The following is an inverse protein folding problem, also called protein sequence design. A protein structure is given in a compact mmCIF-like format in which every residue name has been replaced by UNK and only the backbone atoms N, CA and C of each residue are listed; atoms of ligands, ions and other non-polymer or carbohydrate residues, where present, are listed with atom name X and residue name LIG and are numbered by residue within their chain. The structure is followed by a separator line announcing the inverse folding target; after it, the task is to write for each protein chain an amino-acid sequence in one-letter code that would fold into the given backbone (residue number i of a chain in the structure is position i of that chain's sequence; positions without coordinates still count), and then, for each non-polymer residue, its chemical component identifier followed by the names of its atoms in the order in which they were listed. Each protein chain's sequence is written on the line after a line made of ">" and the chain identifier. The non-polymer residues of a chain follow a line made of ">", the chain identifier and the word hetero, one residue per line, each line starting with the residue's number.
data_IF_718488218399
#
_entry.id   IF_718488218399
#
_cell.length_a   1.000
_cell.length_b   1.000
_cell.length_c   1.000
_cell.angle_alpha   90.00
_cell.angle_beta   90.00
_cell.angle_gamma   90.00
#
_symmetry.space_group_name_H-M   'P 1'
#
loop_
_entity.id
_entity.type
_entity.pdbx_description
1 polymer ?
#
# COMPACT_ATOMS: atom_id res chain seq x y z
N UNK A 1 -2.06 17.23 14.25
CA UNK A 1 -0.89 17.43 13.56
C UNK A 1 0.39 16.22 13.96
N UNK A 2 0.71 15.64 14.90
CA UNK A 2 1.25 14.74 15.44
C UNK A 2 0.71 13.34 15.29
N UNK A 3 -0.14 13.11 15.68
CA UNK A 3 -1.06 11.66 15.16
C UNK A 3 -0.78 11.43 14.00
N UNK A 4 -1.10 12.41 13.03
CA UNK A 4 -1.63 11.97 11.25
C UNK A 4 0.45 11.61 11.17
N UNK A 5 1.55 12.79 11.54
CA UNK A 5 2.55 12.61 10.98
C UNK A 5 3.61 11.08 11.89
N UNK A 6 2.79 10.83 12.83
CA UNK A 6 3.69 9.67 13.69
C UNK A 6 2.88 8.20 13.01
N UNK A 7 1.80 8.40 12.26
CA UNK A 7 0.50 7.24 11.39
C UNK A 7 1.28 7.46 10.05
N UNK A 8 2.03 8.12 9.06
CA UNK A 8 2.52 8.47 8.35
C UNK A 8 3.73 7.79 7.83
N UNK A 9 4.81 8.23 9.20
CA UNK A 9 6.07 7.66 9.69
C UNK A 9 5.63 5.98 9.59
N UNK A 10 4.58 5.64 10.15
CA UNK A 10 4.03 4.31 10.50
C UNK A 10 3.87 3.37 8.71
N UNK A 11 3.52 4.11 8.23
CA UNK A 11 2.62 3.23 7.29
C UNK A 11 4.10 3.21 6.16
N UNK A 12 4.98 4.43 6.36
CA UNK A 12 6.13 4.38 5.40
C UNK A 12 7.35 3.73 6.03
N UNK A 13 7.42 3.46 6.93
CA UNK A 13 7.90 2.17 7.71
C UNK A 13 7.82 0.77 7.56
N UNK A 14 6.36 0.49 7.88
CA UNK A 14 5.81 -0.74 7.07
C UNK A 14 5.93 -1.05 6.10
N UNK A 15 6.03 0.01 4.75
CA UNK A 15 6.57 -0.26 3.53
C UNK A 15 7.71 -0.80 3.36
N UNK A 16 8.69 0.07 3.96
CA UNK A 16 10.03 -0.43 3.96
C UNK A 16 10.19 -1.66 4.54
N UNK A 17 9.71 -1.91 5.36
CA UNK A 17 10.31 -3.75 6.29
C UNK A 17 9.61 -4.79 5.77
N UNK A 18 8.26 -4.39 4.88
CA UNK A 18 7.46 -5.29 3.97
C UNK A 18 7.90 -4.75 2.88
N UNK A 19 8.90 -4.77 1.87
CA UNK A 19 8.82 -4.57 0.70
C UNK A 19 9.47 -5.79 -0.59
N UNK A 20 8.79 -6.83 -0.19
CA UNK A 20 9.25 -7.69 -1.11
C UNK A 20 8.22 -8.21 -2.81
N UNK A 21 8.86 -8.29 -3.41
CA UNK A 21 8.60 -8.80 -4.91
C UNK A 21 7.63 -10.10 -4.94
N UNK A 22 7.77 -10.82 -4.04
CA UNK A 22 6.99 -11.94 -3.42
C UNK A 22 5.63 -11.58 -3.40
N UNK A 23 5.53 -10.68 -2.28
CA UNK A 23 4.35 -10.36 -1.72
C UNK A 23 3.46 -9.31 -2.66
N UNK A 24 4.47 -8.69 -3.53
CA UNK A 24 3.13 -8.17 -4.35
C UNK A 24 2.80 -9.21 -5.69
N UNK A 25 3.23 -10.04 -6.25
CA UNK A 25 2.66 -11.00 -6.49
C UNK A 25 1.15 -12.17 -5.80
N UNK A 26 1.99 -12.19 -4.68
CA UNK A 26 0.92 -12.56 -3.68
C UNK A 26 -0.58 -12.06 -3.02
N UNK A 27 -0.20 -10.62 -3.14
CA UNK A 27 -1.29 -9.60 -3.44
C UNK A 27 -2.29 -9.74 -4.27
N UNK A 28 -1.70 -10.44 -5.66
CA UNK A 28 -2.64 -10.28 -6.74
C UNK A 28 -2.91 -11.67 -7.23
N UNK A 29 -2.54 -12.90 -6.49
CA UNK A 29 -3.12 -14.45 -6.67
C UNK A 29 -4.32 -14.62 -7.27
N UNK A 30 -4.64 -15.46 -7.99
CA UNK A 30 -5.98 -15.74 -8.63
C UNK A 30 -6.20 -16.77 -7.40
N UNK A 31 -5.24 -17.12 -6.26
CA UNK A 31 -6.36 -17.96 -5.12
C UNK A 31 -7.12 -17.10 -4.20
N UNK A 32 -7.86 -16.78 -3.92
CA UNK A 32 -8.41 -16.05 -2.97
C UNK A 32 -8.04 -15.94 -1.78
N UNK A 33 -7.36 -16.98 -0.79
CA UNK A 33 -7.17 -17.58 0.27
C UNK A 33 -5.79 -17.05 0.40
N UNK A 34 -4.54 -17.29 -1.03
CA UNK A 34 -3.51 -16.93 -1.11
C UNK A 34 -3.65 -15.43 -1.03
N UNK A 35 -4.43 -14.64 -1.89
CA UNK A 35 -4.74 -13.17 -1.69
C UNK A 35 -4.49 -12.46 -0.66
N UNK A 36 -5.85 -13.30 0.35
CA UNK A 36 -6.47 -12.48 1.18
C UNK A 36 -5.45 -12.41 2.62
N UNK A 37 -4.72 -13.84 2.67
CA UNK A 37 -3.46 -14.00 4.06
C UNK A 37 -2.45 -13.22 3.55
N UNK A 38 -2.01 -12.91 2.05
CA UNK A 38 -0.71 -11.63 2.22
C UNK A 38 -0.98 -10.34 2.30
N UNK A 39 -2.17 -10.10 1.98
CA UNK A 39 -2.91 -8.59 2.55
C UNK A 39 -2.88 -8.42 4.08
N UNK A 40 -3.62 -9.43 4.89
CA UNK A 40 -4.08 -9.55 5.89
C UNK A 40 -2.38 -9.18 6.84
N UNK A 41 -1.03 -10.00 6.33
CA UNK A 41 -0.09 -10.45 6.76
C UNK A 41 0.68 -8.95 6.95
N UNK A 42 0.52 -7.87 5.89
CA UNK A 42 1.13 -7.23 5.72
C UNK A 42 0.12 -6.03 6.11
N UNK A 43 -1.16 -6.13 5.73
CA UNK A 43 -2.03 -4.89 7.00
C UNK A 43 -1.70 -5.04 8.61
N UNK A 44 -0.97 -5.97 8.88
CA UNK A 44 -0.64 -6.41 10.37
C UNK A 44 0.29 -6.22 10.46
N UNK A 45 1.48 -5.85 9.74
CA UNK A 45 2.71 -5.36 9.79
C UNK A 45 2.59 -3.90 10.10
N UNK A 46 2.10 -3.35 9.14
CA UNK A 46 1.45 -1.58 9.29
C UNK A 46 0.20 -1.31 10.17
N UNK A 47 -0.28 -1.95 11.60
CA UNK A 47 -1.14 -1.84 12.47
C UNK A 47 -0.08 -2.25 13.58
N UNK A 48 0.86 -2.87 13.58
CA UNK A 48 1.35 -3.10 14.51
C UNK A 48 2.52 -1.95 14.90
N UNK A 49 3.11 -1.44 13.40
CA UNK A 49 3.86 -0.78 13.57
C UNK A 49 3.26 1.33 14.00
N UNK A 50 2.08 1.19 13.59
CA UNK A 50 1.52 2.35 14.11
C UNK A 50 1.08 1.42 15.32
N UNK A 51 0.76 1.11 15.92
CA UNK A 51 0.50 0.95 17.55
C UNK A 51 1.79 1.07 17.93
N UNK A 52 3.01 0.84 17.71
CA UNK A 52 4.26 1.41 18.38
C UNK A 52 4.46 2.69 18.46
N UNK A 53 4.16 3.38 17.02
CA UNK A 53 4.21 4.82 16.53
C UNK A 53 3.08 5.76 17.66
N UNK A 54 2.12 5.37 17.75
CA UNK A 54 0.92 6.02 18.53
C UNK A 54 1.55 5.74 19.84
N UNK A 55 1.54 4.53 20.36
CA UNK A 55 1.97 4.44 22.06
C UNK A 55 2.98 5.08 21.97
N UNK A 56 4.21 5.47 21.27
CA UNK A 56 4.72 6.80 21.37
C UNK A 56 4.64 7.86 21.07
N UNK A 57 3.41 8.29 20.61
CA UNK A 57 3.19 9.21 20.47
C UNK A 57 3.01 10.17 21.59
N UNK A 58 3.07 11.42 21.65
CA UNK A 58 2.89 12.57 23.13
C UNK A 58 1.28 13.08 23.13
N UNK A 59 0.82 12.36 24.33
CA UNK A 59 -0.58 13.15 24.34
C UNK A 59 -1.56 11.72 24.87
N UNK A 60 -2.88 11.58 25.23
CA UNK A 60 -3.74 10.75 25.64
C UNK A 60 -4.04 9.95 24.49
N UNK A 61 -3.97 9.26 23.45
CA UNK A 61 -4.21 8.82 22.12
C UNK A 61 -4.79 7.03 22.41
N UNK A 62 -5.67 6.79 21.80
CA UNK A 62 -5.84 5.52 21.64
C UNK A 62 -5.55 5.17 20.83
N UNK A 63 -4.34 4.26 20.92
CA UNK A 63 -2.89 4.14 20.14
C UNK A 63 -3.81 2.40 19.57
N UNK A 64 -4.68 1.83 20.10
CA UNK A 64 -4.95 0.32 19.91
C UNK A 64 -5.59 0.22 18.72
N UNK A 65 -6.67 1.51 19.27
CA UNK A 65 -7.91 1.68 18.27
C UNK A 65 -7.45 2.10 16.94
N UNK A 66 -6.20 3.25 16.87
CA UNK A 66 -5.82 3.67 15.94
C UNK A 66 -4.80 2.68 15.30
N UNK A 67 -4.05 1.81 15.95
CA UNK A 67 -3.64 0.71 15.02
C UNK A 67 -4.61 -0.66 14.26
N UNK A 68 -5.78 -0.57 14.87
CA UNK A 68 -6.82 -1.43 14.75
C UNK A 68 -7.73 -0.72 13.22
N UNK A 69 -7.78 0.47 13.28
CA UNK A 69 -8.53 1.48 11.96
C UNK A 69 -7.46 1.36 11.08
N UNK A 70 -5.67 1.52 11.31
CA UNK A 70 -4.91 1.35 10.20
C UNK A 70 -4.81 0.25 9.15
N UNK A 71 -5.03 -1.03 10.18
CA UNK A 71 -5.25 -2.27 9.94
C UNK A 71 -6.10 -2.26 8.53
N UNK A 72 -7.30 -2.22 9.24
CA UNK A 72 -8.43 -2.24 8.59
C UNK A 72 -8.60 -1.55 7.17
N UNK A 73 -8.31 -0.46 7.30
CA UNK A 73 -8.18 0.11 6.16
C UNK A 73 -7.49 0.11 4.88
N UNK A 74 -6.26 0.01 5.78
CA UNK A 74 -4.69 -0.39 4.52
C UNK A 74 -5.13 -1.86 3.89
N UNK A 75 -5.92 -3.14 4.66
CA UNK A 75 -6.73 -4.46 4.10
C UNK A 75 -7.44 -3.74 3.32
N UNK A 76 -8.14 -2.95 3.59
CA UNK A 76 -9.49 -2.79 2.40
C UNK A 76 -9.17 -2.08 1.34
N UNK A 77 -8.63 -0.75 1.37
CA UNK A 77 -7.79 -0.07 0.06
C UNK A 77 -6.43 -1.23 -0.68
N UNK A 78 -6.01 -1.83 -0.01
CA UNK A 78 -5.59 -3.05 -0.56
C UNK A 78 -6.08 -4.35 -1.15
N UNK A 79 -7.17 -4.22 -0.94
CA UNK A 79 -7.82 -5.60 -1.34
C UNK A 79 -8.78 -4.80 -2.42
N UNK A 80 -9.25 -3.56 -2.19
CA UNK A 80 -9.53 -3.00 -3.26
C UNK A 80 -8.76 -2.53 -4.91
N UNK A 81 -7.62 -2.32 -4.61
CA UNK A 81 -6.59 -1.49 -5.54
C UNK A 81 -6.07 -2.98 -5.68
N UNK A 82 -5.93 -4.26 -5.65
CA UNK A 82 -5.01 -5.75 -5.87
C UNK A 82 -5.97 -6.58 -6.74
N UNK A 83 -7.99 -6.55 -6.44
CA UNK A 83 -8.20 -7.04 -7.27
C UNK A 83 -8.74 -5.95 -8.66
N UNK A 84 -8.82 -4.88 -8.46
CA UNK A 84 -8.60 -3.72 -9.78
C UNK A 84 -7.57 -4.16 -10.80
N UNK A 85 -6.19 -4.12 -9.91
CA UNK A 85 -5.53 -4.26 -11.13
C UNK A 85 -5.28 -6.02 -11.57
N UNK A 86 -6.07 -6.80 -10.68
CA UNK A 86 -6.00 -8.13 -11.50
C UNK A 86 -6.89 -8.29 -12.53
N UNK A 87 -7.91 -7.68 -12.30
CA UNK A 87 -8.99 -7.56 -13.24
C UNK A 87 -8.87 -6.92 -14.89
N UNK A 88 -8.17 -5.27 -14.37
CA UNK A 88 -7.19 -4.81 -15.31
C UNK A 88 -6.12 -5.26 -16.16
N UNK A 89 -5.15 -5.74 -15.27
CA UNK A 89 -3.61 -6.56 -16.18
C UNK A 89 -3.69 -7.61 -15.99
N UNK A 90 -4.55 -8.82 -15.26
CA UNK A 90 -4.77 -10.32 -15.50
C UNK A 90 -3.77 -11.26 -13.90
N UNK A 91 -4.24 -11.92 -13.22
CA UNK A 91 -3.67 -12.06 -12.03
C UNK A 91 -2.08 -12.84 -12.38
N UNK A 92 -1.50 -13.17 -10.67
CA UNK A 92 -0.24 -13.21 -10.32
C UNK A 92 0.89 -12.75 -11.46
N UNK A 93 0.74 -11.85 -11.57
CA UNK A 93 1.73 -10.83 -12.59
C UNK A 93 1.55 -9.30 -11.66
N UNK A 94 3.12 -8.46 -12.16
CA UNK A 94 3.01 -7.21 -11.64
C UNK A 94 2.97 -7.01 -13.10
N UNK A 95 2.00 -5.66 -13.63
CA UNK A 95 1.85 -4.81 -14.74
C UNK A 95 3.35 -4.39 -14.68
N UNK A 96 4.06 -3.15 -14.01
CA UNK A 96 4.76 -2.37 -14.08
C UNK A 96 5.57 -2.97 -12.67
N UNK A 97 6.73 -3.50 -12.43
CA UNK A 97 7.29 -3.05 -11.61
C UNK A 97 7.92 -1.90 -10.92
N UNK A 98 8.40 -1.22 -10.05
CA UNK A 98 9.17 0.04 -9.20
C UNK A 98 10.60 -0.01 -10.30
N UNK A 99 10.96 -1.07 -10.11
CA UNK A 99 12.06 -1.38 -10.59
C UNK A 99 12.65 -1.09 -12.33
N UNK A 100 11.35 -1.40 -12.79
CA UNK A 100 11.10 -1.15 -14.24
C UNK A 100 10.93 0.06 -14.63
N UNK A 101 9.71 0.82 -14.08
CA UNK A 101 9.39 2.30 -13.92
C UNK A 101 10.80 3.25 -13.62
N UNK A 102 11.31 2.95 -12.57
CA UNK A 102 12.26 3.79 -12.50
C UNK A 102 13.55 3.89 -13.44
N UNK A 103 13.90 2.95 -14.01
CA UNK A 103 14.76 2.49 -15.27
C UNK A 103 14.56 3.06 -16.20
N UNK A 104 12.88 2.98 -16.28
CA UNK A 104 12.64 4.20 -17.90
C UNK A 104 12.62 5.73 -17.11
N UNK A 105 12.45 6.19 -15.70
CA UNK A 105 12.55 7.35 -16.08
C UNK A 105 13.84 7.68 -15.97
N UNK A 106 14.69 6.81 -16.06
CA UNK A 106 16.16 7.17 -15.68
C UNK A 106 16.70 7.19 -17.58
N UNK A 107 15.71 6.40 -18.19
CA UNK A 107 16.27 6.54 -19.93
C UNK A 107 17.17 5.34 -19.78
N UNK A 108 16.89 4.54 -18.97
CA UNK A 108 17.37 2.74 -19.04
C UNK A 108 16.56 2.01 -19.05
N UNK A 109 15.10 1.72 -19.85
CA UNK A 109 14.21 1.33 -20.09
C UNK A 109 14.57 -0.18 -20.94
N UNK A 110 14.87 -1.07 -20.51
CA UNK A 110 14.73 -2.47 -21.46
C UNK A 110 13.66 -2.71 -22.43
N UNK A 111 12.63 -1.80 -22.17
CA UNK A 111 11.28 -2.34 -23.06
C UNK A 111 10.28 -0.87 -23.25
N UNK A 112 10.82 0.22 -24.28
CA UNK A 112 10.24 1.36 -24.00
C UNK A 112 9.01 1.42 -24.06
N UNK A 113 8.06 0.77 -25.01
CA UNK A 113 6.98 0.56 -25.51
C UNK A 113 6.16 -0.30 -24.62
N UNK A 114 6.37 -0.89 -24.03
CA UNK A 114 5.48 -0.89 -22.11
C UNK A 114 5.29 0.49 -21.42
N UNK A 115 6.23 0.84 -21.76
CA UNK A 115 6.20 2.43 -20.59
C UNK A 115 6.28 3.31 -21.20
N UNK A 116 5.41 3.17 -22.78
CA UNK A 116 4.53 4.37 -22.69
C UNK A 116 3.65 4.56 -22.20
N UNK A 117 3.62 6.05 -22.20
CA UNK A 117 2.56 6.75 -21.44
C UNK A 117 1.01 6.56 -21.63
N UNK A 118 0.65 5.57 -22.74
CA UNK A 118 -1.35 5.30 -23.57
C UNK A 118 -1.19 3.79 -22.15
N UNK A 119 0.02 3.21 -22.16
CA UNK A 119 -0.08 1.84 -21.56
C UNK A 119 0.20 2.40 -20.11
N UNK A 120 0.98 3.24 -19.78
CA UNK A 120 0.98 3.41 -18.10
C UNK A 120 -0.22 4.07 -17.22
N UNK A 121 -1.03 5.07 -18.69
CA UNK A 121 -1.64 5.85 -17.33
C UNK A 121 -2.95 5.57 -16.24
N UNK A 122 -3.53 4.23 -17.28
CA UNK A 122 -4.24 3.39 -16.19
C UNK A 122 -3.34 2.91 -14.70
N UNK A 123 -2.72 2.33 -15.33
CA UNK A 123 -1.53 1.91 -14.11
C UNK A 123 -0.83 3.21 -12.66
N UNK A 124 -0.35 4.28 -13.61
CA UNK A 124 -0.49 5.48 -12.14
C UNK A 124 -1.66 5.97 -11.93
N UNK A 125 -3.06 6.25 -12.97
CA UNK A 125 -4.03 6.60 -12.12
C UNK A 125 -4.29 5.69 -10.66
N UNK A 126 -4.25 4.05 -10.95
CA UNK A 126 -4.59 2.96 -9.67
C UNK A 126 -3.73 3.74 -8.59
N UNK A 127 -2.17 4.08 -9.15
CA UNK A 127 -1.14 3.87 -7.80
C UNK A 127 -1.60 5.37 -7.42
N UNK A 128 -1.94 6.47 -8.07
CA UNK A 128 -2.07 7.83 -7.75
C UNK A 128 -3.65 7.78 -6.67
N UNK A 129 -4.38 7.01 -7.08
CA UNK A 129 -5.76 7.05 -6.44
C UNK A 129 -5.55 5.73 -5.12
N UNK A 130 -4.46 4.70 -5.38
CA UNK A 130 -4.12 3.62 -3.95
C UNK A 130 -3.68 4.94 -2.73
N UNK A 131 -2.02 5.52 -3.57
CA UNK A 131 -1.64 6.61 -2.19
C UNK A 131 -2.63 7.79 -1.71
N UNK A 132 -3.55 8.02 -2.24
CA UNK A 132 -4.59 9.18 -1.92
C UNK A 132 -5.52 8.36 -0.90
N UNK A 133 -5.69 7.22 -1.22
CA UNK A 133 -6.67 6.56 -0.40
C UNK A 133 -5.70 6.29 0.80
N UNK A 134 -4.92 5.78 0.91
CA UNK A 134 -4.07 5.88 1.92
C UNK A 134 -3.60 7.14 3.18
N UNK A 135 -3.49 8.17 2.42
CA UNK A 135 -3.16 9.14 2.76
C UNK A 135 -5.27 10.24 3.61
N UNK A 136 -5.52 9.85 2.87
CA UNK A 136 -7.40 10.02 3.47
C UNK A 136 -7.49 9.38 4.50
N UNK A 137 -7.22 8.02 4.30
CA UNK A 137 -7.57 6.97 5.65
C UNK A 137 -6.60 7.41 7.06
N UNK A 138 -5.46 7.96 6.46
CA UNK A 138 -4.31 8.20 7.36
C UNK A 138 -4.96 9.82 8.68
N UNK A 139 -5.56 10.17 7.52
CA UNK A 139 -6.04 11.29 8.02
C UNK A 139 -7.58 11.41 8.94
N UNK A 140 -8.47 10.22 8.30
CA UNK A 140 -9.64 10.32 9.00
C UNK A 140 -9.16 9.48 9.93
N UNK A 141 -8.59 8.67 10.45
CA UNK A 141 -7.84 7.83 11.45
C UNK A 141 -7.65 9.40 12.58
N UNK A 142 -6.46 10.07 12.23
CA UNK A 142 -6.35 10.91 13.02
C UNK A 142 -7.74 11.62 13.79
N UNK A 143 -8.91 12.03 13.19
CA UNK A 143 -9.69 12.83 13.43
C UNK A 143 -10.84 11.92 14.20
N UNK A 144 -10.41 10.42 14.45
CA UNK A 144 -11.19 9.86 14.98
C UNK A 144 -10.54 8.86 16.55
N UNK A 145 -9.37 9.50 16.61
CA UNK A 145 -8.62 8.65 17.76
C UNK A 145 -7.63 10.31 18.72
#
# INVERSE_FOLDING_TARGET
>A
MYIFIFLLTAHVLGDVVFSSNKLAVLKRSSLFLVQVSGLMIHGLIHGSIAGVMLYLCPGRVDWFKGAVYLFCFHVFIDIVRSNTEKRLFGSDRIHVKRSEFRDWIRGRSKDPEKMNFNNLRTWLLINILDQASHMISLYVITLLI
#
